data_IF_095227973537
#
_entry.id   IF_095227973537
#
_cell.length_a   1.000
_cell.length_b   1.000
_cell.length_c   1.000
_cell.angle_alpha   90.00
_cell.angle_beta   90.00
_cell.angle_gamma   90.00
#
_symmetry.space_group_name_H-M   'P 1'
#
loop_
_entity.id
_entity.type
_entity.pdbx_description
1 polymer ?
#
# COMPACT_ATOMS: atom_id res chain seq x y z
N UNK A 1 -5.61 2.84 10.15
CA UNK A 1 -5.44 1.13 11.22
C UNK A 1 -4.38 0.83 11.10
N UNK A 2 -3.49 0.24 12.05
CA UNK A 2 -2.17 -1.07 11.46
C UNK A 2 -2.91 -2.31 11.23
N UNK A 3 -2.28 -2.78 10.53
CA UNK A 3 -2.81 -4.34 10.20
C UNK A 3 -1.70 -4.96 10.86
N UNK A 4 -2.42 -6.55 10.67
CA UNK A 4 -0.89 -7.36 10.65
C UNK A 4 -1.34 -8.05 9.67
N UNK A 5 -0.42 -8.21 8.81
CA UNK A 5 -0.05 -9.21 7.91
C UNK A 5 -0.09 -10.84 8.18
N UNK A 6 -0.95 -11.77 7.23
CA UNK A 6 -0.67 -12.82 7.86
C UNK A 6 0.48 -13.78 7.31
N UNK A 7 1.83 -12.64 6.91
CA UNK A 7 2.95 -13.56 6.96
C UNK A 7 3.69 -13.79 8.09
N UNK A 8 4.17 -15.10 7.94
CA UNK A 8 4.91 -15.99 9.28
C UNK A 8 6.16 -15.64 8.66
N UNK A 9 7.27 -15.79 9.74
CA UNK A 9 8.72 -15.80 9.78
C UNK A 9 9.23 -16.95 8.63
N UNK A 10 8.25 -17.89 8.44
CA UNK A 10 9.00 -18.93 7.26
C UNK A 10 8.49 -18.13 5.59
N UNK A 11 8.04 -17.40 5.74
CA UNK A 11 7.04 -16.89 4.53
C UNK A 11 8.15 -16.55 3.67
N UNK A 12 8.32 -16.05 2.40
CA UNK A 12 8.76 -15.12 1.89
C UNK A 12 8.08 -14.46 1.74
N UNK A 13 7.06 -14.43 0.92
CA UNK A 13 5.60 -13.72 0.58
C UNK A 13 4.65 -14.17 0.75
N UNK A 14 3.58 -14.13 0.50
CA UNK A 14 2.09 -14.71 0.47
C UNK A 14 1.39 -13.91 -0.84
N UNK A 15 0.13 -14.87 -1.27
CA UNK A 15 -0.54 -14.07 -2.05
C UNK A 15 -1.63 -14.18 -1.98
N UNK A 16 -2.08 -13.44 -1.38
CA UNK A 16 -4.46 -13.01 -0.97
C UNK A 16 -4.50 -12.99 -2.47
N UNK A 17 -5.57 -13.87 -2.73
CA UNK A 17 -6.12 -13.61 -4.02
C UNK A 17 -8.05 -13.50 -3.65
N UNK A 18 -8.75 -12.46 -4.29
CA UNK A 18 -10.55 -12.00 -3.16
C UNK A 18 -10.95 -11.80 -4.70
N UNK A 19 -11.81 -12.83 -5.51
CA UNK A 19 -12.45 -12.49 -6.35
C UNK A 19 -13.54 -11.58 -5.65
N UNK A 20 -14.46 -10.94 -6.05
CA UNK A 20 -15.69 -10.24 -5.77
C UNK A 20 -15.38 -9.39 -4.17
N UNK A 21 -13.84 -8.40 -4.67
CA UNK A 21 -13.80 -7.94 -3.58
C UNK A 21 -14.88 -7.14 -3.12
N UNK A 22 -14.75 -6.77 -1.57
CA UNK A 22 -15.72 -6.04 -1.45
C UNK A 22 -15.24 -4.48 -1.17
N UNK A 23 -14.04 -3.82 -1.14
CA UNK A 23 -13.80 -2.77 -0.97
C UNK A 23 -14.06 -2.14 0.21
N UNK A 24 -14.45 -2.77 1.42
CA UNK A 24 -14.66 -2.10 3.15
C UNK A 24 -13.89 -1.92 3.84
N UNK A 25 -12.27 -2.57 3.27
CA UNK A 25 -11.06 -2.67 4.34
C UNK A 25 -10.64 -0.42 4.55
N UNK A 26 -10.51 -0.22 6.01
CA UNK A 26 -10.29 1.23 5.91
C UNK A 26 -8.73 1.55 5.57
N UNK A 27 -8.32 2.49 5.37
CA UNK A 27 -7.18 3.08 5.44
C UNK A 27 -6.21 2.97 6.45
N UNK A 28 -5.01 2.26 5.93
CA UNK A 28 -4.03 1.00 6.72
C UNK A 28 -3.01 1.14 6.66
N UNK A 29 -2.07 0.52 7.09
CA UNK A 29 -0.57 0.27 7.13
C UNK A 29 -0.07 -0.87 8.15
N UNK A 30 0.74 -1.60 6.93
CA UNK A 30 1.88 -2.73 7.75
C UNK A 30 3.13 -2.37 7.60
N UNK A 31 3.86 -3.67 8.49
CA UNK A 31 5.41 -3.51 8.19
C UNK A 31 6.04 -4.05 6.79
N UNK A 32 5.27 -4.31 6.02
CA UNK A 32 5.43 -5.28 4.77
C UNK A 32 5.38 -4.68 3.36
N UNK A 33 5.94 -4.65 2.79
CA UNK A 33 6.20 -4.59 0.93
C UNK A 33 4.33 -5.33 0.75
N UNK A 34 3.71 -4.81 -0.18
CA UNK A 34 2.69 -4.64 -0.96
C UNK A 34 2.53 -4.56 -2.45
N UNK A 35 2.17 -5.40 -3.09
CA UNK A 35 1.54 -5.15 -4.41
C UNK A 35 0.49 -6.10 -4.50
N UNK A 36 -0.52 -4.46 -5.11
CA UNK A 36 -1.51 -4.41 -5.03
C UNK A 36 -2.11 -4.69 -6.71
N UNK A 37 -2.54 -5.62 -7.46
CA UNK A 37 -3.26 -5.51 -8.62
C UNK A 37 -5.00 -5.63 -8.40
N UNK A 38 -5.27 -4.28 -9.05
CA UNK A 38 -7.27 -4.60 -9.11
C UNK A 38 -7.53 -4.65 -10.66
N UNK A 39 -8.59 -5.47 -10.46
CA UNK A 39 -9.30 -5.54 -12.15
C UNK A 39 -10.66 -5.17 -11.99
N UNK A 40 -11.15 -4.99 -12.96
CA UNK A 40 -12.41 -5.19 -13.50
C UNK A 40 -13.57 -4.18 -12.48
N UNK A 41 -12.95 -2.74 -12.13
CA UNK A 41 -13.58 -2.34 -10.80
C UNK A 41 -13.07 -0.69 -11.37
N UNK A 42 -13.55 -0.02 -11.13
CA UNK A 42 -12.91 1.55 -10.90
C UNK A 42 -13.58 2.20 -9.28
N UNK A 43 -12.90 3.33 -9.58
CA UNK A 43 -12.88 4.30 -8.09
C UNK A 43 -12.00 5.30 -7.60
N UNK A 44 -11.53 5.10 -6.38
CA UNK A 44 -10.63 6.20 -5.93
C UNK A 44 -9.51 4.81 -4.99
N UNK A 45 -8.15 5.42 -5.04
CA UNK A 45 -7.05 4.93 -4.30
C UNK A 45 -6.37 5.77 -3.48
N UNK A 46 -6.02 5.56 -1.86
CA UNK A 46 -5.41 6.56 -1.41
C UNK A 46 -4.17 6.06 -1.16
N UNK A 47 -2.98 6.84 -1.40
CA UNK A 47 -1.24 6.30 -1.05
C UNK A 47 -0.66 7.22 -0.16
N UNK A 48 -0.56 7.23 0.70
CA UNK A 48 0.01 8.49 1.89
C UNK A 48 -1.15 9.69 1.55
N UNK A 49 -0.26 10.92 1.04
CA UNK A 49 -0.75 11.98 0.86
C UNK A 49 -1.73 12.34 -0.73
N UNK A 50 -1.10 10.95 -1.26
CA UNK A 50 -2.03 11.08 -2.96
C UNK A 50 -3.41 10.25 -2.47
N UNK A 51 -4.60 10.86 -4.11
CA UNK A 51 -5.88 10.63 -3.80
C UNK A 51 -6.08 10.38 -5.45
N UNK A 52 -5.71 9.57 -5.94
CA UNK A 52 -6.10 9.30 -7.56
C UNK A 52 -7.11 8.30 -7.53
N UNK A 53 -7.81 8.43 -9.06
CA UNK A 53 -9.07 7.56 -9.86
C UNK A 53 -8.06 6.78 -10.46
N UNK A 54 -8.44 5.02 -10.16
CA UNK A 54 -8.56 4.11 -11.06
C UNK A 54 -9.75 3.66 -11.99
N UNK A 55 -9.32 3.13 -13.36
CA UNK A 55 -10.54 2.76 -13.72
C UNK A 55 -9.78 1.35 -14.49
N UNK A 56 -10.52 0.30 -14.58
CA UNK A 56 -10.47 -1.09 -14.75
C UNK A 56 -9.40 -2.09 -14.26
N UNK A 57 -8.75 -1.26 -14.46
CA UNK A 57 -6.94 -1.73 -13.77
C UNK A 57 -6.17 -0.99 -12.95
N UNK A 58 -5.72 -1.38 -11.66
CA UNK A 58 -4.68 -0.63 -11.18
C UNK A 58 -3.68 -1.51 -10.70
N UNK A 59 -2.47 -0.94 -10.40
CA UNK A 59 -1.30 -2.03 -10.00
C UNK A 59 -0.44 -0.81 -9.32
N UNK A 60 -0.24 -0.92 -8.05
CA UNK A 60 0.93 -0.10 -7.24
C UNK A 60 1.54 -1.47 -6.12
N UNK A 61 2.55 -0.65 -5.70
CA UNK A 61 3.50 -1.20 -5.16
C UNK A 61 3.23 0.10 -3.70
N UNK A 62 3.51 -0.55 -2.67
CA UNK A 62 3.40 0.42 -1.49
C UNK A 62 4.70 -0.54 -0.69
N UNK A 63 5.77 0.33 0.23
CA UNK A 63 6.40 0.04 1.11
C UNK A 63 5.85 0.16 2.21
N UNK A 64 7.24 -0.35 3.37
CA UNK A 64 6.37 -0.69 5.03
C UNK A 64 5.72 0.69 5.12
N UNK A 65 4.83 0.55 6.29
CA UNK A 65 4.63 1.46 7.13
C UNK A 65 3.65 2.97 5.88
N UNK A 66 3.58 2.87 4.99
CA UNK A 66 2.76 3.29 3.86
C UNK A 66 1.37 3.77 4.15
N UNK A 67 0.54 4.31 5.07
CA UNK A 67 -0.71 4.31 4.90
C UNK A 67 -1.28 4.47 3.09
N UNK A 68 -2.52 3.09 3.56
CA UNK A 68 -3.02 2.97 2.09
C UNK A 68 -4.44 1.84 2.21
N UNK A 69 -5.42 2.51 0.62
CA UNK A 69 -6.53 1.89 0.53
C UNK A 69 -6.79 2.03 -1.08
N UNK A 70 -7.66 1.25 -1.17
CA UNK A 70 -9.00 1.17 -1.97
C UNK A 70 -10.27 1.51 -1.79
N UNK A 71 -11.12 2.19 -2.60
CA UNK A 71 -12.29 2.41 -2.71
C UNK A 71 -13.04 2.25 -3.94
N UNK A 72 -12.79 0.62 -4.59
CA UNK A 72 -13.50 0.38 -5.62
C UNK A 72 -15.01 0.18 -5.17
N UNK A 73 -15.67 0.59 -6.48
CA UNK A 73 -16.96 -0.15 -6.73
C UNK A 73 -17.31 -1.23 -6.78
N UNK A 74 -18.37 -1.79 -6.24
CA UNK A 74 -18.34 -3.47 -5.83
C UNK A 74 -19.32 -4.05 -7.36
N UNK A 75 -18.78 -4.31 -8.65
CA UNK A 75 -18.91 -4.71 -9.76
C UNK A 75 -18.62 -6.47 -9.87
N UNK A 76 -19.59 -6.78 -10.39
CA UNK A 76 -19.54 -8.50 -10.47
C UNK A 76 -18.44 -8.58 -11.32
N UNK A 77 -17.45 -10.11 -10.87
CA UNK A 77 -16.34 -9.98 -11.74
C UNK A 77 -15.16 -9.14 -11.17
N UNK A 78 -15.19 -8.22 -9.70
CA UNK A 78 -14.53 -7.20 -9.60
C UNK A 78 -12.74 -8.61 -9.39
N UNK A 79 -11.60 -8.00 -9.18
CA UNK A 79 -10.82 -9.23 -8.89
C UNK A 79 -9.74 -8.26 -8.36
N UNK A 80 -9.11 -8.45 -6.89
CA UNK A 80 -8.03 -8.03 -6.26
C UNK A 80 -7.04 -9.21 -6.15
N UNK A 81 -5.80 -9.06 -6.19
CA UNK A 81 -4.73 -9.99 -6.10
C UNK A 81 -3.56 -9.10 -5.17
N UNK A 82 -3.66 -9.59 -3.93
CA UNK A 82 -2.41 -8.93 -3.21
C UNK A 82 -1.05 -9.60 -2.80
N UNK A 83 0.07 -9.46 -3.33
CA UNK A 83 1.26 -9.73 -2.76
C UNK A 83 1.92 -9.28 -1.59
N UNK A 84 2.00 -9.86 -0.71
CA UNK A 84 2.64 -9.30 0.81
C UNK A 84 4.20 -9.76 0.69
N UNK A 85 4.82 -9.19 1.07
CA UNK A 85 6.28 -9.68 1.65
C UNK A 85 7.20 -8.68 2.64
N UNK A 86 8.08 -9.59 3.29
CA UNK A 86 8.75 -8.77 4.46
C UNK A 86 9.70 -7.73 4.66
N UNK A 87 9.71 -6.48 5.63
CA UNK A 87 10.66 -5.44 4.83
C UNK A 87 11.46 -5.84 5.38
N UNK A 88 12.15 -6.96 5.57
CA UNK A 88 13.36 -7.33 5.75
C UNK A 88 13.97 -8.47 4.47
N UNK A 89 13.29 -8.30 3.60
CA UNK A 89 13.88 -8.29 1.71
C UNK A 89 14.79 -8.13 1.83
N UNK A 90 15.08 -6.62 2.37
CA UNK A 90 16.34 -5.79 1.60
C UNK A 90 17.36 -5.99 2.49
N UNK A 91 17.08 -6.77 3.80
CA UNK A 91 18.53 -7.41 4.24
C UNK A 91 19.53 -9.11 3.88
N UNK A 92 18.42 -9.36 2.49
CA UNK A 92 19.01 -10.37 1.90
C UNK A 92 20.23 -9.94 1.27
N UNK A 93 21.43 -10.80 1.35
CA UNK A 93 22.82 -10.38 1.00
C UNK A 93 22.79 -10.50 -0.51
N UNK A 94 21.87 -10.83 -0.95
CA UNK A 94 22.09 -11.05 -2.41
C UNK A 94 21.30 -9.75 -3.13
N UNK A 95 20.41 -9.52 -2.80
CA UNK A 95 20.18 -7.64 -3.07
C UNK A 95 21.53 -6.75 -2.60
N UNK A 96 22.76 -7.12 -2.46
CA UNK A 96 23.36 -6.29 -2.62
C UNK A 96 24.25 -6.64 -3.92
N UNK A 97 23.88 -7.98 -4.75
CA UNK A 97 24.75 -8.39 -5.82
C UNK A 97 24.13 -7.34 -7.03
N UNK A 98 25.03 -7.15 -7.74
CA UNK A 98 25.01 -5.86 -8.92
C UNK A 98 23.25 -5.70 -9.84
N UNK A 99 23.28 -7.68 -10.07
CA UNK A 99 22.10 -8.00 -10.86
C UNK A 99 20.53 -7.75 -10.15
N UNK A 100 20.90 -7.46 -9.04
CA UNK A 100 19.72 -7.17 -8.02
C UNK A 100 19.37 -5.75 -7.40
N UNK A 101 20.22 -4.64 -8.09
CA UNK A 101 20.14 -3.37 -7.73
C UNK A 101 18.80 -2.51 -8.50
N UNK A 102 18.05 -3.33 -9.54
CA UNK A 102 17.11 -2.35 -10.15
C UNK A 102 16.21 -3.35 -9.08
N UNK A 103 16.06 -4.36 -8.38
CA UNK A 103 14.72 -4.61 -7.54
C UNK A 103 15.26 -4.12 -5.77
N UNK A 104 16.48 -3.87 -5.85
CA UNK A 104 16.61 -2.72 -4.85
C UNK A 104 16.48 -1.01 -4.66
N UNK A 105 16.31 -0.68 -5.72
CA UNK A 105 15.95 0.65 -6.38
C UNK A 105 14.34 0.69 -6.19
N UNK A 106 13.83 -0.32 -6.71
CA UNK A 106 12.64 -0.25 -6.42
C UNK A 106 11.92 -0.61 -4.88
N UNK A 107 11.92 -1.46 -4.29
CA UNK A 107 12.18 -1.33 -2.96
C UNK A 107 12.30 -0.09 -1.67
N UNK A 108 12.93 0.61 -3.03
CA UNK A 108 13.49 1.82 -1.71
C UNK A 108 12.21 3.04 -2.65
N UNK A 109 12.06 3.06 -3.70
CA UNK A 109 11.09 4.13 -4.83
C UNK A 109 9.70 3.10 -3.84
N UNK A 110 9.05 2.16 -3.63
CA UNK A 110 7.70 1.82 -2.97
C UNK A 110 7.62 2.31 -1.63
N UNK A 111 8.89 3.38 -0.77
CA UNK A 111 8.46 3.76 0.48
C UNK A 111 7.47 4.96 0.21
N UNK A 112 7.13 5.70 -1.02
CA UNK A 112 6.64 6.74 -1.19
C UNK A 112 5.15 6.36 -2.58
N UNK A 113 5.08 4.82 -2.14
CA UNK A 113 4.18 4.44 -3.18
C UNK A 113 4.28 4.31 -4.72
N UNK A 114 3.95 3.66 -5.42
CA UNK A 114 4.59 3.20 -7.03
C UNK A 114 3.41 3.36 -7.57
N UNK A 115 2.71 3.75 -8.82
CA UNK A 115 1.74 3.13 -9.90
C UNK A 115 2.88 2.82 -10.78
N UNK A 116 2.17 1.85 -11.56
CA UNK A 116 2.96 1.64 -12.88
C UNK A 116 1.82 2.32 -14.02
N UNK A 117 2.03 2.27 -15.48
CA UNK A 117 2.12 2.64 -16.66
C UNK A 117 1.16 1.34 -17.19
N UNK A 118 0.18 1.49 -17.79
CA UNK A 118 -1.32 0.91 -18.43
C UNK A 118 -0.69 -0.41 -19.16
N UNK A 119 0.54 0.20 -19.91
CA UNK A 119 1.10 -0.61 -20.54
C UNK A 119 1.94 -2.12 -19.38
N UNK A 120 2.37 -1.62 -18.44
CA UNK A 120 2.82 -2.46 -17.36
C UNK A 120 1.91 -3.31 -16.65
N UNK A 121 0.96 -2.69 -16.03
CA UNK A 121 -0.16 -3.52 -15.87
C UNK A 121 -0.46 -4.59 -16.52
N UNK A 122 -1.11 -4.11 -18.19
CA UNK A 122 -1.14 -5.16 -18.63
C UNK A 122 -0.23 -6.44 -18.81
N UNK A 123 0.97 -6.18 -19.14
CA UNK A 123 1.96 -7.11 -18.94
C UNK A 123 2.04 -7.94 -17.83
N UNK A 124 1.91 -7.63 -16.43
CA UNK A 124 2.14 -8.13 -15.57
C UNK A 124 0.81 -8.44 -15.31
N UNK A 125 -0.22 -8.19 -15.61
CA UNK A 125 -1.45 -8.95 -15.09
C UNK A 125 -1.43 -10.60 -15.05
N UNK A 126 -1.02 -11.29 -16.29
CA UNK A 126 -1.29 -12.53 -16.42
C UNK A 126 -0.11 -13.24 -15.49
N UNK A 127 0.94 -12.38 -15.35
CA UNK A 127 1.78 -13.02 -14.56
C UNK A 127 1.63 -13.17 -13.01
N UNK A 128 0.56 -12.19 -12.57
CA UNK A 128 0.49 -11.83 -11.16
C UNK A 128 -0.54 -13.21 -10.46
N UNK A 129 -1.50 -13.23 -12.09
CA UNK A 129 -2.75 -14.18 -11.63
C UNK A 129 -2.17 -15.65 -11.74
N UNK A 130 -0.86 -15.94 -12.52
CA UNK A 130 -0.33 -16.93 -12.72
C UNK A 130 0.27 -17.84 -11.63
N UNK A 131 0.98 -16.34 -10.49
CA UNK A 131 1.42 -16.78 -9.43
C UNK A 131 0.41 -17.72 -8.17
N UNK A 132 -1.17 -16.75 -8.55
CA UNK A 132 -1.91 -17.45 -7.49
C UNK A 132 -2.22 -18.66 -7.65
N UNK A 133 -1.73 -19.71 -8.48
CA UNK A 133 -2.29 -21.00 -8.85
C UNK A 133 -1.10 -22.22 -8.69
N UNK A 134 0.57 -20.92 -8.67
CA UNK A 134 1.97 -21.91 -8.11
C UNK A 134 1.60 -21.82 -6.94
N UNK A 135 2.90 -23.26 -6.73
CA UNK A 135 2.86 -24.12 -5.61
C UNK A 135 4.87 -24.46 -5.66
N UNK A 136 5.35 -24.26 -4.32
CA UNK A 136 6.75 -24.99 -4.10
C UNK A 136 7.51 -23.75 -4.83
N UNK A 137 8.73 -24.29 -5.10
CA UNK A 137 10.11 -23.27 -5.34
C UNK A 137 9.69 -22.03 -6.40
N UNK A 138 9.29 -22.79 -7.68
CA UNK A 138 9.12 -22.30 -8.77
C UNK A 138 8.34 -20.81 -8.60
N UNK A 139 7.61 -20.75 -7.16
CA UNK A 139 6.63 -19.66 -7.05
C UNK A 139 7.66 -18.39 -6.72
N UNK A 140 8.83 -18.77 -6.11
CA UNK A 140 10.13 -17.94 -5.79
C UNK A 140 10.72 -17.14 -6.97
N UNK A 141 10.96 -18.20 -7.89
CA UNK A 141 11.76 -17.94 -9.17
C UNK A 141 10.64 -16.80 -9.69
N UNK A 142 9.39 -17.36 -9.77
CA UNK A 142 8.31 -16.03 -10.72
C UNK A 142 8.06 -14.87 -9.30
N UNK A 143 8.01 -14.38 -8.44
CA UNK A 143 8.00 -13.65 -7.59
C UNK A 143 9.12 -12.97 -7.88
N UNK A 144 10.49 -13.31 -7.74
CA UNK A 144 11.27 -12.56 -8.32
C UNK A 144 11.19 -11.66 -9.81
N UNK A 145 11.40 -12.80 -10.59
CA UNK A 145 11.30 -12.15 -12.14
C UNK A 145 9.82 -10.96 -12.08
N UNK A 146 9.08 -11.35 -11.05
CA UNK A 146 7.87 -10.26 -11.03
C UNK A 146 8.80 -8.82 -10.31
N UNK A 147 9.29 -8.61 -9.53
CA UNK A 147 9.83 -7.90 -9.26
C UNK A 147 10.90 -7.26 -9.71
N UNK A 148 11.86 -8.03 -11.03
CA UNK A 148 12.80 -7.56 -11.64
C UNK A 148 11.53 -6.56 -12.45
N UNK A 149 10.63 -7.42 -13.56
CA UNK A 149 10.06 -6.14 -14.12
C UNK A 149 9.46 -5.28 -14.12
N UNK A 150 9.06 -5.17 -12.72
CA UNK A 150 8.45 -3.85 -12.35
C UNK A 150 9.59 -2.68 -11.92
N UNK A 151 10.94 -3.61 -11.53
CA UNK A 151 12.33 -2.63 -11.22
C UNK A 151 12.26 -2.02 -12.40
N UNK A 152 12.08 -2.23 -13.96
CA UNK A 152 12.71 -2.32 -15.00
C UNK A 152 11.74 -1.58 -15.68
N UNK A 153 10.38 -1.16 -14.93
CA UNK A 153 9.41 -1.08 -15.92
C UNK A 153 8.78 0.92 -15.60
N UNK A 154 7.99 1.45 -16.41
CA UNK A 154 7.40 3.06 -16.64
C UNK A 154 6.43 2.66 -15.13
N UNK A 155 6.68 4.19 -14.43
CA UNK A 155 6.28 4.31 -13.12
C UNK A 155 6.35 5.39 -12.55
N UNK A 156 5.39 6.12 -11.76
CA UNK A 156 5.74 7.37 -11.23
C UNK A 156 5.72 7.11 -9.63
N UNK A 157 6.31 7.94 -8.94
CA UNK A 157 5.71 7.96 -7.30
C UNK A 157 5.04 8.70 -7.03
N UNK A 158 4.14 7.91 -6.07
CA UNK A 158 2.60 8.93 -5.75
C UNK A 158 2.79 9.53 -4.61
N UNK A 159 3.78 9.84 -3.60
CA UNK A 159 3.38 10.46 -2.57
C UNK A 159 4.63 11.45 -2.58
N UNK A 160 3.95 12.88 -2.20
CA UNK A 160 4.76 14.11 -2.56
C UNK A 160 6.07 14.16 -1.75
N UNK A 161 6.79 15.01 -2.02
CA UNK A 161 8.11 15.15 -1.46
C UNK A 161 7.74 15.76 -0.14
N UNK A 162 7.00 16.31 0.08
CA UNK A 162 6.57 17.24 1.33
C UNK A 162 6.04 16.00 2.48
N UNK A 163 5.83 15.02 2.11
CA UNK A 163 5.40 13.94 2.99
C UNK A 163 6.40 13.05 3.78
N UNK A 164 6.90 13.19 4.91
CA UNK A 164 7.85 12.59 5.68
C UNK A 164 7.05 10.95 6.34
N UNK A 165 7.18 10.15 6.02
CA UNK A 165 6.74 8.92 6.59
C UNK A 165 7.46 9.26 7.98
N UNK A 166 8.21 9.68 8.61
CA UNK A 166 9.51 9.37 9.91
C UNK A 166 8.38 10.90 10.57
N UNK A 167 8.15 11.16 10.09
CA UNK A 167 7.46 12.50 10.74
C UNK A 167 5.52 12.01 11.64
N UNK A 168 5.26 11.40 10.27
CA UNK A 168 4.10 10.69 10.94
C UNK A 168 3.74 9.70 12.39
N UNK A 169 5.10 9.62 12.64
CA UNK A 169 5.55 8.17 13.78
C UNK A 169 6.14 8.84 15.26
N UNK A 170 7.05 10.28 14.38
CA UNK A 170 7.44 10.59 15.80
C UNK A 170 7.31 12.20 16.41
N UNK A 171 6.71 13.17 15.66
CA UNK A 171 6.50 14.41 16.20
C UNK A 171 5.03 14.47 16.83
N UNK A 172 5.54 16.19 18.26
CA UNK A 172 4.46 16.33 18.60
C UNK A 172 2.89 16.83 17.43
N UNK A 173 2.74 16.79 16.35
CA UNK A 173 1.74 16.90 15.46
C UNK A 173 1.80 15.02 15.27
N UNK A 174 1.95 14.31 14.88
CA UNK A 174 1.63 13.16 15.03
C UNK A 174 0.62 12.57 16.53
N UNK A 175 1.19 12.83 17.70
CA UNK A 175 0.53 13.07 18.50
C UNK A 175 -0.85 13.82 18.77
N UNK A 176 -1.10 14.77 18.52
CA UNK A 176 -2.17 15.51 18.20
C UNK A 176 -3.15 15.01 17.20
N UNK A 177 -2.48 14.62 15.81
CA UNK A 177 -3.53 14.26 14.80
C UNK A 177 -4.24 12.45 15.61
N UNK A 178 -3.15 11.57 16.02
CA UNK A 178 -3.79 10.25 16.80
C UNK A 178 -4.53 10.93 18.20
N UNK A 179 -4.46 11.71 18.32
CA UNK A 179 -5.65 12.34 19.73
C UNK A 179 -7.22 12.52 19.20
N UNK A 180 -6.88 13.57 17.61
CA UNK A 180 -8.06 13.79 17.19
C UNK A 180 -9.11 12.47 16.48
N UNK A 181 -8.03 12.10 15.74
CA UNK A 181 -8.82 10.66 15.05
C UNK A 181 -9.30 9.78 16.04
N UNK A 182 -8.73 9.34 17.43
CA UNK A 182 -9.47 8.60 18.66
C UNK A 182 -10.55 9.40 19.07
N UNK A 183 -10.17 10.95 18.89
CA UNK A 183 -11.48 11.52 19.74
C UNK A 183 -12.46 11.19 18.45
N UNK A 184 -12.55 11.53 17.63
CA UNK A 184 -13.58 11.71 16.41
C UNK A 184 -14.39 9.94 16.19
N UNK A 185 -13.72 8.81 16.44
CA UNK A 185 -13.45 7.76 15.88
C UNK A 185 -14.81 6.66 17.50
N UNK A 186 -14.20 7.59 18.67
CA UNK A 186 -15.34 7.83 19.86
C UNK A 186 -16.53 8.29 19.79
N UNK A 187 -16.91 9.49 19.29
CA UNK A 187 -17.68 10.42 19.33
C UNK A 187 -18.50 10.90 18.13
N UNK A 188 -18.13 9.45 16.76
CA UNK A 188 -18.83 10.28 15.05
C UNK A 188 -20.40 10.00 15.46
N UNK A 189 -20.47 9.72 16.28
CA UNK A 189 -22.20 9.51 16.62
C UNK A 189 -23.23 10.61 16.85
N UNK A 190 -22.32 11.38 17.41
CA UNK A 190 -22.39 13.36 17.61
C UNK A 190 -22.47 14.34 17.34
N UNK A 191 -22.85 15.18 17.66
CA UNK A 191 -22.31 16.54 16.60
C UNK A 191 -21.16 16.78 17.05
N UNK A 192 -20.03 16.58 16.42
CA UNK A 192 -18.50 17.73 16.68
C UNK A 192 -18.37 18.63 16.82
N UNK A 193 -18.06 19.70 17.61
CA UNK A 193 -17.52 20.88 17.49
C UNK A 193 -16.13 21.21 17.02
N UNK A 194 -15.57 22.26 16.09
CA UNK A 194 -14.42 22.05 15.80
C UNK A 194 -13.66 22.60 16.92
N UNK A 195 -14.20 23.45 17.96
CA UNK A 195 -13.79 24.27 18.93
C UNK A 195 -13.20 22.65 19.81
N UNK A 196 -14.08 21.60 20.48
CA UNK A 196 -13.90 21.31 21.19
C UNK A 196 -12.61 19.76 20.94
N UNK A 197 -12.47 19.98 19.05
CA UNK A 197 -11.43 19.26 18.91
C UNK A 197 -10.05 19.80 18.81
N UNK A 198 -9.95 21.73 18.40
CA UNK A 198 -8.83 21.92 18.89
C UNK A 198 -8.64 22.37 20.20
N UNK A 199 -9.34 22.72 21.21
CA UNK A 199 -9.06 22.51 22.40
C UNK A 199 -8.71 21.08 22.73
N UNK A 200 -8.59 20.19 22.16
CA UNK A 200 -7.88 18.46 22.91
C UNK A 200 -6.65 18.43 22.05
N UNK A 201 -6.13 19.39 21.69
CA UNK A 201 -4.92 19.37 20.87
C UNK A 201 -3.78 20.69 21.27
N UNK A 202 -4.59 21.43 22.59
CA UNK A 202 -4.41 22.99 22.97
C UNK A 202 -4.21 23.83 21.24
N UNK A 203 -5.27 23.82 20.67
CA UNK A 203 -5.03 24.68 19.46
C UNK A 203 -6.29 25.87 19.69
N UNK A 204 -6.12 26.75 19.03
CA UNK A 204 -7.14 27.52 19.16
C UNK A 204 -7.88 26.98 17.53
N UNK A 205 -9.03 27.71 17.49
CA UNK A 205 -10.13 26.98 16.63
C UNK A 205 -8.96 27.24 14.85
N UNK A 206 -8.83 28.57 14.79
CA UNK A 206 -8.44 29.67 13.50
C UNK A 206 -6.86 28.90 13.39
N UNK A 207 -6.08 27.97 14.73
CA UNK A 207 -5.09 27.31 14.32
C UNK A 207 -5.34 26.00 14.22
N UNK A 208 -6.02 25.66 14.29
CA UNK A 208 -6.34 24.01 13.67
C UNK A 208 -7.20 23.74 12.46
#
# INVERSE_FOLDING_TARGET
QKEITPISSDDLFIVLNHPNAKFDYPVHYHSDYEINLVMNTYGERIVGDSVEKFDNLDLVMTGPNLPHAWKGEIVEGNHVVTIQFSDKLLNFPILEKRLFSPIKQLLLDSQKGISFSENTMLAMKEKILQLTRMQGFHTVLEFLSILYDLSTADRHILVSNLYDTKDTIRTSKSRRIAKVCDYIEKNFEEPIKLGDVAALVNMSESAF
#
